data_IF_723315461433
#
_entry.id   IF_723315461433
#
_cell.length_a   1.000
_cell.length_b   1.000
_cell.length_c   1.000
_cell.angle_alpha   90.00
_cell.angle_beta   90.00
_cell.angle_gamma   90.00
#
_symmetry.space_group_name_H-M   'P 1'
#
loop_
_entity.id
_entity.type
_entity.pdbx_description
1 polymer ?
#
# COMPACT_ATOMS: atom_id res chain seq x y z
N UNK A 1 5.23 9.83 25.61
CA UNK A 1 4.37 8.54 25.45
C UNK A 1 3.02 8.19 26.22
N UNK A 2 2.33 7.05 25.51
CA UNK A 2 0.59 7.77 26.07
C UNK A 2 0.45 6.11 25.81
N UNK A 3 -0.17 5.96 27.61
CA UNK A 3 -0.56 4.18 27.25
C UNK A 3 -2.03 3.83 27.15
N UNK A 4 -2.33 2.65 26.29
CA UNK A 4 -3.34 2.48 25.62
C UNK A 4 -3.51 0.68 25.68
N UNK A 5 -4.54 0.24 25.49
CA UNK A 5 -5.32 -0.83 25.83
C UNK A 5 -5.84 -1.45 24.98
N UNK A 6 -5.40 -2.73 24.11
CA UNK A 6 -5.98 -3.35 22.94
C UNK A 6 -6.70 -4.47 23.12
N UNK A 7 -7.68 -5.10 22.63
CA UNK A 7 -8.20 -6.39 22.39
C UNK A 7 -7.25 -7.27 21.56
N UNK A 8 -7.04 -8.75 21.01
CA UNK A 8 -6.59 -9.06 20.03
C UNK A 8 -6.38 -10.40 20.69
N UNK A 9 -6.03 -11.25 19.24
CA UNK A 9 -5.76 -12.60 19.46
C UNK A 9 -4.15 -13.02 20.29
N UNK A 10 -4.25 -13.83 20.74
CA UNK A 10 -3.20 -14.04 21.75
C UNK A 10 -1.65 -13.87 20.86
N UNK A 11 -1.83 -14.63 19.45
CA UNK A 11 -0.86 -15.01 18.44
C UNK A 11 -0.22 -13.64 17.86
N UNK A 12 -1.09 -12.60 18.34
CA UNK A 12 -0.84 -11.57 17.25
C UNK A 12 0.11 -10.42 18.60
N UNK A 13 0.17 -10.39 19.53
CA UNK A 13 0.28 -9.94 21.11
C UNK A 13 2.36 -9.51 20.71
N UNK A 14 2.92 -10.38 20.60
CA UNK A 14 4.48 -10.25 20.19
C UNK A 14 4.79 -8.87 19.09
N UNK A 15 3.60 -9.19 17.65
CA UNK A 15 4.06 -8.37 16.76
C UNK A 15 3.30 -7.00 16.95
N UNK A 16 2.48 -7.02 17.62
CA UNK A 16 1.55 -5.61 17.84
C UNK A 16 2.68 -4.84 19.07
N UNK A 17 3.58 -5.56 20.11
CA UNK A 17 4.47 -4.89 20.98
C UNK A 17 5.68 -4.55 20.05
N UNK A 18 6.60 -5.70 19.16
CA UNK A 18 7.51 -5.18 18.55
C UNK A 18 7.26 -4.01 17.58
N UNK A 19 5.80 -4.11 17.00
CA UNK A 19 5.56 -2.51 15.85
C UNK A 19 5.27 -1.67 16.70
N UNK A 20 4.93 -1.65 17.91
CA UNK A 20 4.94 -0.34 19.08
C UNK A 20 6.40 0.25 19.25
N UNK A 21 7.32 -0.48 19.65
CA UNK A 21 8.80 -0.39 20.00
C UNK A 21 9.24 0.07 18.36
N UNK A 22 8.99 -0.34 17.41
CA UNK A 22 9.77 -0.15 16.51
C UNK A 22 9.14 1.56 15.54
N UNK A 23 7.97 1.74 15.85
CA UNK A 23 7.27 3.07 16.04
C UNK A 23 7.48 4.07 16.56
N UNK A 24 7.93 3.70 18.06
CA UNK A 24 8.76 4.74 18.47
C UNK A 24 10.61 5.31 17.98
N UNK A 25 10.71 4.64 17.56
CA UNK A 25 12.10 5.44 16.87
C UNK A 25 12.02 6.24 16.04
N UNK A 26 10.93 6.48 15.24
CA UNK A 26 10.49 7.99 14.72
C UNK A 26 11.09 7.77 13.34
N UNK A 27 11.81 7.21 13.03
CA UNK A 27 12.82 7.49 11.80
C UNK A 27 12.08 7.47 10.30
N UNK A 28 12.97 7.35 9.28
CA UNK A 28 12.30 7.36 7.91
C UNK A 28 11.56 5.86 8.19
N UNK A 29 11.81 4.51 8.24
CA UNK A 29 10.72 3.57 7.98
C UNK A 29 9.98 3.11 9.39
N UNK A 30 9.84 3.78 10.42
CA UNK A 30 8.93 4.33 10.97
C UNK A 30 7.66 4.58 10.50
N UNK A 31 7.77 5.97 10.18
CA UNK A 31 7.33 6.53 9.02
C UNK A 31 6.78 5.84 7.77
N UNK A 32 7.45 5.39 7.26
CA UNK A 32 6.88 4.34 6.18
C UNK A 32 5.85 3.18 6.81
N UNK A 33 6.46 2.73 7.65
CA UNK A 33 5.88 1.38 8.21
C UNK A 33 4.11 2.15 8.89
N UNK A 34 4.13 3.06 9.91
CA UNK A 34 2.52 3.99 9.59
C UNK A 34 1.89 4.24 8.21
N UNK A 35 2.98 4.45 7.27
CA UNK A 35 1.94 4.92 6.47
C UNK A 35 1.51 3.65 5.30
N UNK A 36 2.35 2.71 5.62
CA UNK A 36 1.44 1.25 5.08
C UNK A 36 0.48 0.83 5.99
N UNK A 37 0.56 0.36 7.61
CA UNK A 37 -0.35 0.71 8.14
C UNK A 37 -1.55 1.10 7.75
N UNK A 38 -1.58 2.29 8.12
CA UNK A 38 -2.92 3.05 7.53
C UNK A 38 -3.63 2.68 6.15
N UNK A 39 -2.63 2.71 4.94
CA UNK A 39 -3.44 1.92 4.09
C UNK A 39 -3.71 0.44 4.15
N UNK A 40 -3.27 -0.37 4.32
CA UNK A 40 -3.85 -1.93 4.39
C UNK A 40 -5.14 -1.51 5.40
N UNK A 41 -5.53 -1.12 6.76
CA UNK A 41 -6.62 -0.51 7.48
C UNK A 41 -7.80 -0.35 7.13
N UNK A 42 -7.08 0.90 6.37
CA UNK A 42 -8.57 1.66 5.73
C UNK A 42 -8.99 0.92 4.24
N UNK A 43 -8.19 0.15 4.18
CA UNK A 43 -8.77 -0.69 2.75
C UNK A 43 -8.41 0.01 1.14
N UNK A 44 -7.46 0.59 1.72
CA UNK A 44 -7.31 1.86 0.49
C UNK A 44 -6.73 1.27 -0.60
N UNK A 45 -7.84 0.73 -1.99
CA UNK A 45 -7.08 0.48 -3.13
C UNK A 45 -5.47 0.57 -3.41
N UNK A 46 -4.72 -0.48 -3.73
CA UNK A 46 -3.34 0.34 -3.99
C UNK A 46 -2.72 0.63 -4.80
N UNK A 47 -2.29 1.92 -4.62
CA UNK A 47 -2.21 3.00 -5.10
C UNK A 47 -2.02 2.38 -7.00
N UNK A 48 -3.00 2.41 -7.82
CA UNK A 48 -2.63 2.57 -9.62
C UNK A 48 -2.18 3.24 -10.11
N UNK A 49 -1.38 3.01 -11.07
CA UNK A 49 -0.67 3.96 -12.17
C UNK A 49 0.54 4.53 -11.18
N UNK A 50 1.05 4.35 -10.38
CA UNK A 50 2.79 4.24 -9.79
C UNK A 50 3.10 4.38 -10.91
N UNK A 51 3.51 2.95 -11.95
CA UNK A 51 4.42 3.23 -12.85
C UNK A 51 3.68 4.06 -14.03
N UNK A 52 2.76 3.98 -14.66
CA UNK A 52 2.24 5.24 -15.43
C UNK A 52 2.55 6.39 -14.82
N UNK A 53 3.05 6.74 -14.04
CA UNK A 53 3.03 8.42 -13.38
C UNK A 53 4.58 8.25 -13.45
N UNK A 54 5.12 6.90 -13.13
CA UNK A 54 7.03 7.28 -13.33
C UNK A 54 7.13 7.37 -15.04
N UNK A 55 6.57 6.74 -15.84
CA UNK A 55 6.56 6.78 -17.31
C UNK A 55 6.51 7.95 -17.88
N UNK A 56 5.30 8.96 -17.23
CA UNK A 56 5.09 10.37 -17.73
C UNK A 56 6.02 11.40 -17.20
N UNK A 57 6.96 11.09 -16.06
CA UNK A 57 8.06 11.91 -15.63
C UNK A 57 9.21 11.40 -16.54
N UNK A 58 9.30 10.29 -17.63
CA UNK A 58 11.02 10.19 -17.93
C UNK A 58 10.87 11.26 -19.32
N UNK A 59 12.17 11.34 -19.51
CA UNK A 59 12.57 11.82 -20.77
C UNK A 59 12.22 11.10 -22.04
N UNK A 60 11.29 10.57 -21.73
CA UNK A 60 10.78 9.26 -22.88
C UNK A 60 9.53 9.42 -23.53
N UNK A 61 8.64 10.53 -22.24
CA UNK A 61 7.37 11.03 -22.81
C UNK A 61 7.60 11.77 -24.01
N UNK A 62 6.48 11.01 -24.80
CA UNK A 62 5.93 11.20 -26.37
C UNK A 62 6.48 10.21 -27.17
N UNK A 63 7.41 8.65 -26.50
CA UNK A 63 7.73 7.92 -27.60
C UNK A 63 6.99 6.91 -28.07
N UNK A 64 5.93 7.43 -28.43
CA UNK A 64 4.06 7.15 -28.98
C UNK A 64 3.98 5.47 -28.02
N UNK A 65 4.06 5.80 -26.89
CA UNK A 65 3.70 4.27 -25.94
C UNK A 65 2.09 4.45 -26.13
N UNK A 66 1.49 3.66 -26.67
CA UNK A 66 -0.20 3.33 -26.81
C UNK A 66 -0.01 2.86 -25.16
N UNK A 67 -1.02 3.58 -24.47
CA UNK A 67 -0.95 3.12 -23.13
C UNK A 67 -2.86 3.07 -22.85
N UNK A 68 -3.15 3.11 -23.99
CA UNK A 68 -4.68 3.09 -23.68
C UNK A 68 -4.91 1.46 -23.50
N UNK A 69 -5.97 0.63 -22.78
CA UNK A 69 -6.22 -0.71 -23.07
C UNK A 69 -7.40 -0.79 -23.63
N UNK A 70 -7.55 -2.09 -24.61
CA UNK A 70 -9.07 -2.43 -25.28
C UNK A 70 -9.86 -3.04 -24.05
N UNK A 71 -10.83 -2.29 -24.00
CA UNK A 71 -11.93 -2.69 -23.33
C UNK A 71 -13.05 -4.01 -23.76
N UNK A 72 -12.66 -5.04 -23.83
CA UNK A 72 -13.51 -5.77 -24.55
C UNK A 72 -14.71 -6.57 -23.56
N UNK A 73 -15.80 -7.31 -24.24
CA UNK A 73 -16.60 -7.65 -22.99
C UNK A 73 -15.84 -9.29 -22.75
N UNK A 74 -16.15 -9.18 -21.02
CA UNK A 74 -15.19 -10.53 -20.47
C UNK A 74 -15.85 -11.83 -21.49
N UNK A 75 -14.98 -13.24 -21.74
CA UNK A 75 -15.52 -14.54 -22.00
C UNK A 75 -16.59 -14.71 -21.48
N UNK A 76 -17.95 -15.00 -22.14
CA UNK A 76 -19.08 -16.09 -21.34
C UNK A 76 -18.48 -17.16 -21.22
N UNK A 77 -18.04 -17.33 -19.70
CA UNK A 77 -18.12 -18.75 -19.30
C UNK A 77 -19.49 -18.86 -18.39
N UNK A 78 -19.79 -20.69 -18.62
CA UNK A 78 -20.69 -21.04 -17.75
C UNK A 78 -20.01 -21.49 -16.81
N UNK A 79 -20.20 -21.30 -15.43
CA UNK A 79 -19.83 -21.65 -14.21
C UNK A 79 -20.86 -22.52 -13.17
#
# INVERSE_FOLDING_TARGET
MARFEVLGLDADRELIRSLAKRLTEGDRDANRIRATLRRTIAGEPPRRGGILAALRRSPLVGAELDTSRSTTHGRQIDL
#
